data_IF_997906657085
#
_entry.id   IF_997906657085
#
_cell.length_a   1.000
_cell.length_b   1.000
_cell.length_c   1.000
_cell.angle_alpha   90.00
_cell.angle_beta   90.00
_cell.angle_gamma   90.00
#
_symmetry.space_group_name_H-M   'P 1'
#
loop_
_entity.id
_entity.type
_entity.pdbx_description
1 polymer ?
#
# COMPACT_ATOMS: atom_id res chain seq x y z
N UNK A 1 52.49 69.72 -2.20
CA UNK A 1 51.32 68.46 -2.64
C UNK A 1 51.36 67.34 -1.25
N UNK A 2 50.18 67.23 -0.79
CA UNK A 2 50.13 66.37 0.67
C UNK A 2 49.05 65.48 -0.01
N UNK A 3 49.11 64.06 -0.35
CA UNK A 3 48.02 63.45 -0.31
C UNK A 3 47.20 63.06 1.19
N UNK A 4 45.48 63.34 0.97
CA UNK A 4 45.40 62.65 2.01
C UNK A 4 44.64 61.34 1.86
N UNK A 5 45.02 60.20 2.34
CA UNK A 5 44.37 59.02 2.64
C UNK A 5 43.11 58.79 3.16
N UNK A 6 42.35 58.50 2.91
CA UNK A 6 40.96 58.23 3.49
C UNK A 6 41.55 56.79 3.59
N UNK A 7 41.70 56.43 4.30
CA UNK A 7 41.80 54.50 4.67
C UNK A 7 39.95 54.35 5.05
N UNK A 8 39.51 53.79 3.76
CA UNK A 8 38.08 53.02 4.03
C UNK A 8 38.75 52.06 5.10
N UNK A 9 37.62 51.27 6.04
CA UNK A 9 37.86 50.70 7.34
C UNK A 9 36.38 49.92 7.09
N UNK A 10 36.77 48.97 6.36
CA UNK A 10 35.76 47.87 5.94
C UNK A 10 36.08 47.33 6.77
N UNK A 11 34.34 47.33 7.32
CA UNK A 11 33.82 46.76 9.03
C UNK A 11 33.36 45.76 8.32
N UNK A 12 33.31 44.62 8.78
CA UNK A 12 32.63 43.19 8.09
C UNK A 12 31.85 42.91 9.06
N UNK A 13 30.24 43.37 8.85
CA UNK A 13 29.36 42.85 10.18
C UNK A 13 29.41 41.98 10.23
N UNK A 14 29.97 40.91 11.33
CA UNK A 14 29.51 39.55 11.85
C UNK A 14 28.19 39.36 11.90
N UNK A 15 27.63 38.93 11.29
CA UNK A 15 26.08 38.51 11.29
C UNK A 15 25.63 37.42 12.66
N UNK A 16 25.51 38.08 13.50
CA UNK A 16 25.43 36.80 14.80
C UNK A 16 24.19 35.89 14.50
N UNK A 17 24.26 34.35 14.16
CA UNK A 17 23.35 33.69 13.82
C UNK A 17 22.44 33.39 15.48
N UNK A 18 21.42 33.91 14.89
CA UNK A 18 20.13 33.81 16.40
C UNK A 18 19.78 31.72 16.03
N UNK A 19 20.48 31.85 17.77
CA UNK A 19 19.83 30.54 17.80
C UNK A 19 18.52 30.13 18.01
N UNK A 20 17.97 28.62 17.65
CA UNK A 20 16.13 28.56 17.99
C UNK A 20 16.12 28.78 19.49
N UNK A 21 14.87 29.42 20.31
CA UNK A 21 15.05 28.88 21.18
C UNK A 21 14.14 27.71 21.91
N UNK A 22 14.28 27.25 22.90
CA UNK A 22 13.94 26.26 23.73
C UNK A 22 12.23 26.49 23.50
N UNK A 23 11.49 27.64 24.06
CA UNK A 23 10.03 27.72 23.37
C UNK A 23 9.88 27.70 22.38
N UNK A 24 10.53 27.81 20.96
CA UNK A 24 10.14 27.78 19.84
C UNK A 24 9.82 26.02 19.63
N UNK A 25 10.55 24.90 20.01
CA UNK A 25 10.76 23.67 19.81
C UNK A 25 9.81 23.28 20.41
N UNK A 26 9.61 23.70 21.97
CA UNK A 26 8.21 23.16 22.91
C UNK A 26 7.00 23.39 22.50
N UNK A 27 6.69 24.71 21.85
CA UNK A 27 5.27 25.11 20.81
C UNK A 27 5.37 24.33 19.79
N UNK A 28 6.30 24.08 18.99
CA UNK A 28 6.08 22.92 17.55
C UNK A 28 5.20 21.08 18.12
N UNK A 29 6.65 20.63 19.24
CA UNK A 29 6.31 20.01 19.68
C UNK A 29 4.55 19.40 20.23
N UNK A 30 4.52 20.46 20.79
CA UNK A 30 2.84 20.42 21.37
C UNK A 30 2.14 20.29 20.24
N UNK A 31 2.10 21.45 19.21
CA UNK A 31 1.19 21.19 18.35
C UNK A 31 1.14 20.01 17.07
N UNK A 32 2.67 19.74 17.11
CA UNK A 32 2.65 18.60 16.17
C UNK A 32 2.15 17.57 17.23
N UNK A 33 1.61 17.14 18.50
CA UNK A 33 1.27 15.95 19.09
C UNK A 33 -0.28 16.39 19.70
N UNK A 34 -0.82 17.69 18.94
CA UNK A 34 -2.47 17.66 18.90
C UNK A 34 -2.49 17.11 17.80
N UNK A 35 -2.06 17.66 16.63
CA UNK A 35 -1.96 17.21 15.40
C UNK A 35 -2.35 15.93 15.12
N UNK A 36 -1.08 15.45 15.00
CA UNK A 36 -1.16 13.73 15.55
C UNK A 36 -2.03 12.73 15.99
N UNK A 37 -2.62 13.31 17.45
CA UNK A 37 -3.46 12.70 18.10
C UNK A 37 -5.02 12.42 17.09
N UNK A 38 -5.32 13.50 16.65
CA UNK A 38 -6.29 13.50 15.93
C UNK A 38 -6.04 12.93 14.44
N UNK A 39 -5.20 12.88 13.64
CA UNK A 39 -5.12 12.48 12.33
C UNK A 39 -4.61 10.83 12.43
N UNK A 40 -4.13 10.59 13.40
CA UNK A 40 -3.85 9.05 13.46
C UNK A 40 -4.99 8.38 13.33
N UNK A 41 -5.56 8.34 13.72
CA UNK A 41 -6.99 7.02 14.13
C UNK A 41 -7.60 7.27 12.51
N UNK A 42 -7.87 8.59 12.18
CA UNK A 42 -8.30 8.32 10.49
C UNK A 42 -7.61 8.00 9.94
N UNK A 43 -5.94 7.95 9.94
CA UNK A 43 -5.61 7.17 8.77
C UNK A 43 -5.33 5.43 8.73
N UNK A 44 -5.66 5.29 10.16
CA UNK A 44 -5.19 4.02 10.29
C UNK A 44 -6.30 3.40 10.00
N UNK A 45 -7.53 3.66 10.27
CA UNK A 45 -9.12 3.27 9.62
C UNK A 45 -9.41 2.97 8.09
N UNK A 46 -8.73 4.21 7.55
CA UNK A 46 -8.41 4.50 6.05
C UNK A 46 -7.47 3.46 5.25
N UNK A 47 -6.52 3.13 6.33
CA UNK A 47 -5.94 1.68 5.87
C UNK A 47 -5.93 0.63 5.43
N UNK A 48 -7.03 0.25 7.05
CA UNK A 48 -7.22 -1.00 7.05
C UNK A 48 -8.26 -1.16 6.06
N UNK A 49 -9.39 -0.12 5.49
CA UNK A 49 -9.96 0.04 4.55
C UNK A 49 -9.71 -0.40 3.18
N UNK A 50 -8.87 0.58 2.97
CA UNK A 50 -7.86 0.60 1.62
C UNK A 50 -7.00 -0.80 1.29
N UNK A 51 -6.93 -1.94 2.65
CA UNK A 51 -6.22 -3.15 2.29
C UNK A 51 -7.35 -3.93 2.34
N UNK A 52 -8.45 -3.86 2.76
CA UNK A 52 -9.66 -4.84 2.42
C UNK A 52 -10.45 -4.82 1.47
N UNK A 53 -10.71 -3.61 0.50
CA UNK A 53 -11.30 -2.82 -0.25
C UNK A 53 -10.28 -3.78 -2.02
N UNK A 54 -8.67 -3.62 -1.21
CA UNK A 54 -7.58 -4.27 -2.19
C UNK A 54 -7.77 -5.89 -2.09
N UNK A 55 -7.86 -6.18 -1.42
CA UNK A 55 -7.79 -7.80 -1.17
C UNK A 55 -9.46 -8.25 -2.22
N UNK A 56 -10.57 -7.63 -1.50
CA UNK A 56 -12.02 -7.86 -2.30
C UNK A 56 -11.84 -7.56 -4.09
N UNK A 57 -10.89 -6.24 -4.56
CA UNK A 57 -10.57 -6.17 -5.58
C UNK A 57 -9.65 -7.21 -6.12
N UNK A 58 -9.00 -7.85 -5.67
CA UNK A 58 -7.81 -9.12 -6.06
C UNK A 58 -8.69 -10.21 -6.16
N UNK A 59 -10.19 -10.73 -5.33
CA UNK A 59 -10.64 -11.87 -4.99
C UNK A 59 -11.72 -11.37 -6.07
N UNK A 60 -12.60 -10.74 -6.74
CA UNK A 60 -13.00 -10.15 -8.39
C UNK A 60 -12.42 -10.51 -9.41
N UNK A 61 -11.20 -10.64 -9.33
CA UNK A 61 -10.27 -10.87 -10.44
C UNK A 61 -10.01 -12.33 -10.13
N UNK A 62 -9.58 -12.53 -9.36
CA UNK A 62 -9.25 -14.29 -9.75
C UNK A 62 -10.66 -14.86 -10.00
N UNK A 63 -11.74 -14.68 -9.25
CA UNK A 63 -13.21 -15.17 -9.64
C UNK A 63 -13.23 -15.31 -11.17
N UNK A 64 -12.99 -13.91 -11.44
CA UNK A 64 -13.41 -14.02 -12.92
C UNK A 64 -12.36 -14.72 -13.62
N UNK A 65 -11.10 -15.11 -13.79
CA UNK A 65 -10.47 -15.72 -14.34
C UNK A 65 -10.57 -17.44 -14.09
N UNK A 66 -11.05 -18.02 -12.97
CA UNK A 66 -11.79 -18.78 -12.94
C UNK A 66 -12.78 -19.37 -13.62
N UNK A 67 -14.08 -18.41 -13.20
CA UNK A 67 -14.95 -18.34 -14.40
C UNK A 67 -14.48 -18.88 -15.64
N UNK A 68 -14.32 -18.23 -16.30
CA UNK A 68 -13.33 -17.44 -17.65
C UNK A 68 -12.09 -19.13 -18.25
N UNK A 69 -12.00 -19.67 -16.97
CA UNK A 69 -10.99 -21.20 -17.24
C UNK A 69 -12.61 -22.38 -17.20
N UNK A 70 -13.02 -21.97 -16.10
CA UNK A 70 -13.69 -23.10 -16.62
C UNK A 70 -15.26 -22.87 -17.14
N UNK A 71 -15.07 -21.95 -18.15
CA UNK A 71 -16.48 -21.59 -19.20
C UNK A 71 -15.60 -22.28 -20.34
N UNK A 72 -14.81 -21.64 -20.52
CA UNK A 72 -13.59 -22.15 -22.05
C UNK A 72 -12.99 -23.41 -22.12
N UNK A 73 -12.60 -23.78 -20.80
CA UNK A 73 -11.59 -25.04 -20.52
C UNK A 73 -10.48 -25.07 -21.62
N UNK A 74 -9.68 -24.20 -21.95
CA UNK A 74 -8.67 -24.39 -22.93
C UNK A 74 -7.80 -25.50 -22.40
N UNK A 75 -7.37 -26.16 -22.74
CA UNK A 75 -6.72 -27.23 -22.78
C UNK A 75 -6.75 -28.23 -22.10
N UNK A 76 -8.47 -28.45 -21.67
CA UNK A 76 -9.13 -29.52 -21.02
C UNK A 76 -8.96 -28.81 -19.11
N UNK A 77 -8.39 -28.39 -18.97
CA UNK A 77 -7.96 -27.50 -17.80
C UNK A 77 -9.31 -27.54 -16.76
N UNK A 78 -9.55 -27.50 -15.82
CA UNK A 78 -10.78 -27.16 -14.87
C UNK A 78 -10.02 -27.25 -13.37
N UNK A 79 -10.79 -26.18 -12.44
CA UNK A 79 -10.81 -25.74 -11.50
C UNK A 79 -12.25 -26.28 -11.09
N UNK A 80 -12.25 -27.18 -9.56
CA UNK A 80 -12.99 -27.57 -9.11
C UNK A 80 -13.04 -26.82 -7.77
N UNK A 81 -14.08 -26.08 -7.66
CA UNK A 81 -14.44 -25.19 -6.80
C UNK A 81 -15.53 -25.57 -5.52
N UNK A 82 -15.18 -25.79 -4.32
CA UNK A 82 -15.78 -26.56 -2.73
C UNK A 82 -16.25 -25.27 -2.61
N UNK A 83 -17.13 -25.04 -1.53
CA UNK A 83 -17.75 -24.26 -1.04
C UNK A 83 -16.67 -24.02 0.44
N UNK A 84 -16.59 -22.70 1.18
CA UNK A 84 -15.72 -22.51 1.82
C UNK A 84 -14.42 -23.07 2.19
N UNK A 85 -13.50 -24.04 1.01
CA UNK A 85 -12.28 -24.45 0.72
C UNK A 85 -11.39 -23.09 0.35
N UNK A 86 -10.26 -22.92 1.28
CA UNK A 86 -9.24 -21.99 0.96
C UNK A 86 -8.45 -22.67 0.12
N UNK A 87 -8.25 -21.73 -0.84
CA UNK A 87 -7.30 -22.24 -1.96
C UNK A 87 -6.23 -21.28 -1.91
N UNK A 88 -5.12 -21.65 -2.76
CA UNK A 88 -3.61 -21.13 -2.73
C UNK A 88 -3.33 -20.83 -4.06
N UNK A 89 -2.23 -20.18 -4.39
CA UNK A 89 -1.74 -19.81 -5.65
C UNK A 89 -1.24 -21.15 -5.89
N UNK A 90 -0.92 -22.12 -5.36
CA UNK A 90 -1.16 -24.23 -5.98
C UNK A 90 -1.50 -24.29 -6.22
N UNK A 91 -3.20 -24.24 -5.68
CA UNK A 91 -4.24 -24.50 -6.51
C UNK A 91 -4.79 -23.84 -7.51
N UNK A 92 -4.51 -22.56 -7.42
CA UNK A 92 -5.01 -22.35 -8.74
C UNK A 92 -3.87 -21.98 -9.53
N UNK A 93 -3.02 -23.04 -10.03
CA UNK A 93 -1.83 -22.98 -11.04
C UNK A 93 -2.83 -23.00 -12.46
N UNK A 94 -3.54 -23.74 -12.75
CA UNK A 94 -4.23 -24.27 -13.81
C UNK A 94 -4.51 -22.42 -14.43
N UNK A 95 -4.73 -21.86 -14.02
CA UNK A 95 -4.78 -20.29 -14.40
C UNK A 95 -3.31 -20.05 -15.08
N UNK A 96 -2.43 -20.28 -14.55
CA UNK A 96 -0.71 -19.70 -15.63
C UNK A 96 -0.50 -20.86 -16.53
N UNK A 97 -1.16 -22.17 -16.08
CA UNK A 97 -0.90 -22.99 -17.47
C UNK A 97 -1.88 -22.78 -18.22
N UNK A 98 -2.99 -22.17 -18.27
CA UNK A 98 -3.93 -21.94 -19.33
C UNK A 98 -3.84 -20.33 -19.78
N UNK A 99 -2.90 -19.54 -19.48
CA UNK A 99 -2.57 -18.34 -19.85
C UNK A 99 -3.26 -17.06 -19.08
N UNK A 100 -4.37 -17.52 -18.22
CA UNK A 100 -4.76 -16.17 -17.59
C UNK A 100 -4.19 -15.57 -16.93
N UNK A 101 -2.99 -15.31 -16.24
CA UNK A 101 -2.05 -15.28 -15.33
C UNK A 101 -0.42 -15.67 -15.69
N UNK A 102 0.43 -14.91 -14.95
CA UNK A 102 1.79 -15.17 -14.48
C UNK A 102 1.39 -16.17 -13.33
N UNK A 103 2.92 -16.16 -13.26
CA UNK A 103 3.03 -17.23 -11.58
C UNK A 103 3.12 -16.16 -10.58
N UNK A 104 3.53 -15.03 -11.48
CA UNK A 104 4.07 -13.70 -10.08
C UNK A 104 3.16 -13.05 -9.93
N UNK A 105 1.79 -12.87 -11.17
CA UNK A 105 0.14 -12.01 -10.74
C UNK A 105 -0.03 -13.10 -9.71
N UNK A 106 -0.22 -14.55 -9.97
CA UNK A 106 -1.35 -15.21 -8.95
C UNK A 106 -0.57 -15.06 -7.34
N UNK A 107 0.87 -15.10 -7.52
CA UNK A 107 1.04 -14.85 -6.40
C UNK A 107 1.33 -13.59 -5.76
N UNK A 108 0.93 -12.42 -6.29
CA UNK A 108 0.56 -10.78 -5.90
C UNK A 108 -0.97 -10.62 -5.86
N UNK A 109 -1.52 -11.62 -6.59
CA UNK A 109 -3.20 -11.35 -6.18
C UNK A 109 -3.74 -12.26 -5.03
N UNK A 110 -3.15 -13.60 -5.14
CA UNK A 110 -3.43 -14.26 -3.48
C UNK A 110 -2.76 -13.81 -2.87
N UNK A 111 -3.28 -13.37 -1.49
CA UNK A 111 -2.76 -13.07 -0.21
C UNK A 111 -2.02 -14.34 0.31
N UNK A 112 -0.55 -13.93 0.60
CA UNK A 112 0.36 -14.86 0.36
C UNK A 112 0.41 -16.14 2.14
N UNK A 113 -0.55 -15.14 3.13
CA UNK A 113 -0.61 -15.01 4.30
C UNK A 113 -1.75 -15.94 4.58
N UNK A 114 -2.60 -16.00 4.05
CA UNK A 114 -4.26 -16.20 4.24
C UNK A 114 -5.06 -17.03 2.96
N UNK A 115 -4.44 -17.17 2.15
CA UNK A 115 -5.39 -17.39 1.03
C UNK A 115 -6.60 -17.01 1.15
N UNK A 116 -7.30 -18.15 0.00
CA UNK A 116 -8.90 -17.10 -0.09
C UNK A 116 -9.55 -18.49 -0.35
N UNK A 117 -10.87 -18.38 0.00
CA UNK A 117 -12.20 -19.09 0.17
C UNK A 117 -13.42 -18.89 -0.99
N UNK A 118 -13.79 -19.95 -1.34
CA UNK A 118 -14.53 -19.59 -2.29
C UNK A 118 -16.23 -19.77 -1.84
N UNK A 119 -17.13 -18.69 -1.99
CA UNK A 119 -18.60 -18.80 -1.92
C UNK A 119 -19.37 -19.42 -2.69
N UNK A 120 -19.76 -20.82 -2.65
CA UNK A 120 -20.66 -21.29 -3.78
C UNK A 120 -21.61 -20.29 -3.91
N UNK A 121 -22.40 -19.93 -2.70
CA UNK A 121 -23.78 -18.81 -3.13
C UNK A 121 -23.47 -17.98 -3.98
N UNK A 122 -22.43 -17.13 -3.64
CA UNK A 122 -22.29 -15.81 -4.47
C UNK A 122 -21.24 -16.04 -5.88
N UNK A 123 -20.65 -17.69 -5.91
CA UNK A 123 -20.10 -17.79 -7.00
C UNK A 123 -18.52 -16.82 -7.00
N UNK A 124 -18.18 -16.27 -5.60
CA UNK A 124 -17.23 -15.25 -5.51
C UNK A 124 -15.95 -16.26 -4.87
N UNK A 125 -14.90 -15.51 -4.89
CA UNK A 125 -13.56 -15.69 -3.80
C UNK A 125 -14.17 -13.99 -2.71
N UNK A 126 -13.85 -14.91 -1.42
CA UNK A 126 -13.92 -13.57 -0.69
C UNK A 126 -12.42 -14.33 0.19
N UNK A 127 -11.62 -12.63 0.28
CA UNK A 127 -10.84 -13.21 1.06
C UNK A 127 -10.47 -13.51 2.15
N UNK A 128 -9.46 -14.29 2.87
CA UNK A 128 -9.89 -14.56 4.53
C UNK A 128 -9.30 -13.07 5.41
N UNK A 129 -9.61 -13.42 6.60
CA UNK A 129 -9.47 -12.15 7.48
C UNK A 129 -8.42 -12.38 8.06
#
# INVERSE_FOLDING_TARGET
MTENTNTFKNSTKRIMRRGFTLIEILIVVVILGVLAALVIPGVVGALGDANTSAASARASQITTMVTRLNQFKPGGATIALTDAQAYSSTDLAPLVTAKYCTTDDLANQIDATKGWTWNAATSKFIPTP
#
